data_IF_748889209006
#
_entry.id   IF_748889209006
#
_cell.length_a   1.000
_cell.length_b   1.000
_cell.length_c   1.000
_cell.angle_alpha   90.00
_cell.angle_beta   90.00
_cell.angle_gamma   90.00
#
_symmetry.space_group_name_H-M   'P 1'
#
loop_
_entity.id
_entity.type
_entity.pdbx_description
1 polymer ?
#
# COMPACT_ATOMS: atom_id res chain seq x y z
N UNK A 1 16.41 -3.10 -1.31
CA UNK A 1 15.65 -2.59 -2.20
C UNK A 1 15.98 -2.69 -3.54
N UNK A 2 15.88 -3.11 -4.56
CA UNK A 2 16.74 -2.71 -5.75
C UNK A 2 15.60 -1.73 -7.01
N UNK A 3 15.68 -0.45 -6.44
CA UNK A 3 15.28 0.73 -7.45
C UNK A 3 15.25 -0.09 -8.93
N UNK A 4 14.13 0.06 -9.48
CA UNK A 4 13.87 -0.55 -10.33
C UNK A 4 14.15 0.96 -11.47
N UNK A 5 15.19 0.73 -12.18
CA UNK A 5 15.60 1.34 -13.29
C UNK A 5 14.73 1.70 -14.51
N UNK A 6 13.77 1.82 -14.32
CA UNK A 6 13.13 1.58 -15.85
C UNK A 6 12.13 2.91 -16.36
N UNK A 7 12.24 3.99 -15.24
CA UNK A 7 11.66 4.98 -15.43
C UNK A 7 12.13 6.67 -15.25
N UNK A 8 11.88 7.50 -15.73
CA UNK A 8 12.56 8.77 -15.26
C UNK A 8 10.68 10.03 -15.44
N UNK A 9 11.32 11.31 -15.05
CA UNK A 9 10.16 11.78 -15.51
C UNK A 9 9.49 12.24 -16.33
N UNK A 10 9.85 11.78 -17.42
CA UNK A 10 9.48 12.23 -18.76
C UNK A 10 9.64 10.50 -19.85
N UNK A 11 10.03 9.54 -19.69
CA UNK A 11 10.40 8.05 -20.30
C UNK A 11 10.01 7.22 -19.55
N UNK A 12 9.56 6.54 -19.80
CA UNK A 12 9.39 4.80 -19.06
C UNK A 12 9.89 4.14 -20.62
N UNK A 13 10.35 2.91 -19.58
CA UNK A 13 10.97 1.69 -20.81
C UNK A 13 10.47 0.54 -20.12
N UNK A 14 10.54 -0.67 -20.97
CA UNK A 14 10.13 -1.96 -20.91
C UNK A 14 11.28 -2.59 -21.23
N UNK A 15 12.36 -3.21 -20.36
CA UNK A 15 13.55 -4.04 -20.26
C UNK A 15 13.54 -5.44 -20.87
N UNK A 16 12.08 -5.92 -20.85
CA UNK A 16 12.00 -7.31 -21.73
C UNK A 16 11.93 -7.33 -23.27
N UNK A 17 11.64 -5.81 -23.77
CA UNK A 17 11.77 -5.72 -25.61
C UNK A 17 12.85 -5.14 -25.83
N UNK A 18 14.16 -4.77 -24.78
CA UNK A 18 15.34 -4.72 -24.93
C UNK A 18 16.36 -5.66 -25.56
N UNK A 19 16.95 -5.60 -26.82
CA UNK A 19 17.96 -6.83 -27.67
C UNK A 19 18.94 -5.93 -27.27
N UNK A 20 19.38 -4.92 -26.66
CA UNK A 20 20.45 -4.07 -26.27
C UNK A 20 20.87 -4.07 -27.61
N UNK A 21 20.75 -3.25 -28.36
CA UNK A 21 21.12 -2.89 -29.60
C UNK A 21 22.19 -0.84 -29.39
N UNK A 22 21.83 -1.22 -28.28
CA UNK A 22 22.58 0.34 -27.74
C UNK A 22 22.38 1.45 -28.61
N UNK A 23 21.37 2.07 -29.32
CA UNK A 23 21.34 2.97 -30.04
C UNK A 23 21.00 4.25 -29.24
N UNK A 24 20.02 3.81 -28.04
CA UNK A 24 19.52 4.82 -27.13
C UNK A 24 20.66 5.55 -26.39
N UNK A 25 21.40 4.70 -26.55
CA UNK A 25 22.76 5.03 -25.37
C UNK A 25 23.52 6.15 -26.06
N UNK A 26 23.55 6.00 -27.54
CA UNK A 26 25.18 6.75 -28.45
C UNK A 26 23.93 7.60 -28.85
N UNK A 27 22.38 7.73 -28.73
CA UNK A 27 21.42 9.12 -28.86
C UNK A 27 21.06 10.07 -27.74
N UNK A 28 21.15 9.33 -26.37
CA UNK A 28 21.18 10.51 -25.31
C UNK A 28 22.20 11.41 -25.22
N UNK A 29 21.18 12.77 -25.67
CA UNK A 29 22.31 13.92 -25.05
C UNK A 29 22.86 14.06 -23.61
N UNK A 30 22.10 14.03 -22.52
CA UNK A 30 22.46 13.67 -21.01
C UNK A 30 23.10 12.77 -20.70
N UNK A 31 23.47 11.42 -21.45
CA UNK A 31 24.05 10.47 -20.88
C UNK A 31 23.38 9.87 -19.80
N UNK A 32 21.84 9.55 -19.88
CA UNK A 32 21.18 9.15 -18.72
C UNK A 32 20.89 7.66 -19.04
N UNK A 33 21.35 7.00 -19.85
CA UNK A 33 20.80 5.48 -20.66
C UNK A 33 22.47 4.92 -20.36
N UNK A 34 22.32 3.77 -19.63
CA UNK A 34 23.38 3.02 -19.39
C UNK A 34 23.19 1.29 -19.86
N UNK A 35 24.34 0.89 -19.77
CA UNK A 35 24.54 -0.47 -19.97
C UNK A 35 24.05 -1.75 -18.74
N UNK A 36 23.60 -2.47 -18.99
CA UNK A 36 23.62 -3.76 -17.58
C UNK A 36 24.21 -4.74 -18.36
N UNK A 37 25.09 -5.32 -18.09
CA UNK A 37 25.75 -6.50 -18.53
C UNK A 37 26.49 -7.79 -17.06
N UNK A 38 25.48 -8.98 -16.91
CA UNK A 38 26.21 -10.11 -16.10
C UNK A 38 25.40 -11.16 -16.86
N UNK A 39 27.00 -12.20 -17.86
CA UNK A 39 26.90 -13.19 -18.50
C UNK A 39 25.36 -13.67 -19.32
N UNK A 40 24.35 -13.08 -19.06
CA UNK A 40 23.13 -13.47 -19.45
C UNK A 40 21.88 -12.59 -19.75
N UNK A 41 22.04 -11.52 -19.12
CA UNK A 41 21.32 -10.24 -18.66
C UNK A 41 21.79 -8.44 -19.50
N UNK A 42 22.02 -8.82 -20.86
CA UNK A 42 22.22 -7.39 -21.47
C UNK A 42 20.93 -6.78 -21.99
N UNK A 43 20.46 -5.41 -21.44
CA UNK A 43 19.63 -4.57 -21.67
C UNK A 43 19.84 -3.14 -21.31
N UNK A 44 19.58 -2.28 -21.44
CA UNK A 44 19.27 -0.50 -21.27
C UNK A 44 18.82 -0.50 -19.78
N UNK A 45 19.10 0.21 -19.21
CA UNK A 45 19.07 0.99 -17.87
C UNK A 45 19.43 1.97 -17.73
N UNK A 46 18.57 2.84 -16.90
CA UNK A 46 18.67 4.30 -16.56
C UNK A 46 19.47 4.71 -15.25
N UNK A 47 20.74 5.22 -15.44
CA UNK A 47 21.75 5.45 -14.76
C UNK A 47 21.37 6.33 -13.89
N UNK A 48 21.20 7.71 -14.58
CA UNK A 48 20.65 8.97 -13.40
C UNK A 48 19.67 9.67 -14.52
N UNK A 49 18.62 9.37 -13.66
CA UNK A 49 17.29 9.44 -14.76
C UNK A 49 16.75 10.54 -14.40
N UNK A 50 17.70 11.59 -13.29
CA UNK A 50 16.68 12.82 -12.74
C UNK A 50 17.71 13.76 -13.79
N UNK A 51 18.82 13.26 -14.66
CA UNK A 51 19.10 14.53 -15.53
C UNK A 51 18.56 14.22 -17.11
N UNK A 52 17.24 13.12 -17.06
CA UNK A 52 16.44 13.46 -18.09
C UNK A 52 15.70 14.74 -17.93
N UNK A 53 15.87 15.19 -19.52
CA UNK A 53 15.34 16.65 -20.07
C UNK A 53 13.99 16.18 -20.86
N UNK A 54 13.53 15.47 -21.20
CA UNK A 54 12.45 14.56 -22.08
C UNK A 54 12.84 14.68 -23.41
N UNK A 55 14.00 14.93 -23.74
CA UNK A 55 14.16 15.36 -25.16
C UNK A 55 13.66 13.82 -26.38
N UNK A 56 13.36 12.96 -26.08
CA UNK A 56 12.53 11.89 -26.45
C UNK A 56 13.05 11.11 -27.72
N UNK A 57 14.53 11.42 -27.75
CA UNK A 57 15.25 10.68 -28.79
C UNK A 57 15.44 9.37 -28.72
N UNK A 58 15.66 8.98 -27.35
CA UNK A 58 15.31 7.16 -26.57
C UNK A 58 14.25 6.62 -27.55
N UNK A 59 13.19 7.22 -27.76
CA UNK A 59 11.98 7.09 -28.29
C UNK A 59 11.78 6.45 -29.44
N UNK A 60 12.43 7.73 -30.19
CA UNK A 60 12.27 7.51 -31.75
C UNK A 60 14.04 6.86 -32.48
N UNK A 61 14.53 6.43 -31.89
CA UNK A 61 15.78 5.25 -32.48
C UNK A 61 15.71 4.48 -31.94
N UNK A 62 14.63 3.96 -30.92
CA UNK A 62 14.74 2.63 -30.76
C UNK A 62 13.75 1.59 -31.41
N UNK A 63 14.38 0.45 -32.08
CA UNK A 63 13.97 -0.38 -33.28
C UNK A 63 12.86 -1.48 -32.72
N UNK A 64 12.88 -1.24 -31.19
CA UNK A 64 11.95 -2.13 -30.83
C UNK A 64 10.62 -1.86 -29.06
N UNK A 65 10.89 -0.23 -29.76
CA UNK A 65 9.95 0.28 -29.28
C UNK A 65 10.27 -0.16 -27.46
N UNK A 66 11.17 -0.03 -26.93
CA UNK A 66 11.44 -0.28 -25.48
C UNK A 66 10.69 0.92 -24.84
N UNK A 67 10.66 2.45 -25.50
CA UNK A 67 10.74 3.68 -24.52
C UNK A 67 9.41 4.15 -25.50
N UNK A 68 8.59 4.36 -23.88
CA UNK A 68 7.44 5.78 -24.31
C UNK A 68 7.20 6.22 -23.30
N UNK A 69 6.76 7.68 -24.03
CA UNK A 69 6.47 8.70 -22.94
C UNK A 69 5.84 8.52 -21.69
N UNK A 70 6.36 8.98 -20.75
CA UNK A 70 5.14 8.93 -19.31
C UNK A 70 4.10 9.47 -19.45
N UNK A 71 2.89 9.09 -18.93
CA UNK A 71 1.65 9.54 -19.17
C UNK A 71 1.68 10.94 -17.65
N UNK A 72 2.53 11.22 -16.91
CA UNK A 72 3.10 11.88 -15.91
C UNK A 72 2.12 13.06 -15.58
N UNK A 73 1.11 13.28 -15.80
CA UNK A 73 0.14 14.50 -15.15
C UNK A 73 0.05 13.31 -13.29
N UNK A 74 1.04 13.13 -12.72
CA UNK A 74 1.68 12.54 -11.46
C UNK A 74 3.18 12.87 -10.68
N UNK A 75 3.02 14.08 -10.15
CA UNK A 75 4.30 14.43 -9.26
C UNK A 75 4.97 13.67 -8.70
N UNK A 76 5.95 13.67 -8.90
CA UNK A 76 6.90 12.48 -7.44
C UNK A 76 6.73 12.61 -6.38
N UNK A 77 6.04 13.40 -5.69
CA UNK A 77 5.00 13.49 -4.23
C UNK A 77 3.97 12.72 -4.21
N UNK A 78 3.40 12.26 -5.54
CA UNK A 78 2.32 11.15 -5.26
C UNK A 78 2.80 9.70 -5.37
N UNK A 79 4.04 9.64 -6.03
CA UNK A 79 4.96 8.28 -6.14
C UNK A 79 5.51 8.02 -4.64
N UNK A 80 6.20 9.07 -3.85
CA UNK A 80 6.27 8.79 -2.60
C UNK A 80 5.13 8.41 -1.28
N UNK A 81 3.93 9.54 -1.64
CA UNK A 81 2.83 9.13 -1.20
C UNK A 81 2.18 7.45 -1.17
N UNK A 82 2.52 7.26 -2.16
CA UNK A 82 2.11 5.82 -2.83
C UNK A 82 2.70 4.89 -2.07
N UNK A 83 3.90 4.76 -1.93
CA UNK A 83 5.03 3.68 -1.79
C UNK A 83 4.77 3.63 -0.25
N UNK A 84 4.83 4.93 0.43
CA UNK A 84 4.71 5.39 2.11
C UNK A 84 2.91 4.18 2.33
N UNK A 85 2.12 4.94 1.77
CA UNK A 85 0.57 4.55 2.12
C UNK A 85 0.64 2.73 1.97
N UNK A 86 0.87 2.52 0.93
CA UNK A 86 1.33 0.88 0.76
C UNK A 86 1.77 -0.07 1.76
N UNK A 87 3.00 0.18 2.39
CA UNK A 87 3.42 -0.13 3.75
C UNK A 87 2.70 0.40 5.07
N UNK A 88 2.56 1.46 5.04
CA UNK A 88 1.85 1.71 6.61
C UNK A 88 1.10 1.23 6.78
N UNK A 89 -0.13 0.78 6.20
CA UNK A 89 -1.59 0.40 6.32
C UNK A 89 -1.03 -1.03 6.60
N UNK A 90 -0.78 -2.08 6.37
CA UNK A 90 -0.50 -3.61 6.84
C UNK A 90 0.24 -3.53 8.21
N UNK A 91 1.57 -2.55 8.03
CA UNK A 91 2.63 -2.52 9.16
C UNK A 91 1.67 -2.01 10.72
N UNK A 92 0.76 -0.67 10.15
CA UNK A 92 0.18 -0.03 11.70
C UNK A 92 -1.38 -1.52 11.71
N UNK A 93 -1.56 -1.73 10.85
CA UNK A 93 -2.75 -2.68 11.07
C UNK A 93 -2.54 -3.98 11.93
N UNK A 94 -0.91 -4.56 11.59
CA UNK A 94 -0.74 -5.52 12.19
C UNK A 94 0.01 -5.39 13.47
N UNK A 95 0.38 -4.05 13.87
CA UNK A 95 0.54 -3.45 15.05
C UNK A 95 -0.76 -3.55 16.22
N UNK A 96 -1.52 -3.14 15.71
CA UNK A 96 -2.92 -2.81 16.42
C UNK A 96 -3.58 -4.21 16.50
N UNK A 97 -3.08 -5.00 15.81
CA UNK A 97 -3.84 -6.68 16.16
C UNK A 97 -3.19 -7.13 16.86
N UNK A 98 -1.60 -7.02 17.37
CA UNK A 98 -0.71 -7.23 18.07
C UNK A 98 -1.10 -6.67 19.48
N UNK A 99 -1.53 -5.75 19.57
CA UNK A 99 -1.89 -4.74 20.76
C UNK A 99 -2.63 -4.96 21.21
N UNK A 100 -4.00 -5.66 20.24
CA UNK A 100 -5.28 -5.84 20.64
C UNK A 100 -5.27 -6.93 21.09
N UNK A 101 -4.63 -8.38 21.00
CA UNK A 101 -4.28 -9.57 21.51
C UNK A 101 -3.76 -9.61 22.77
N UNK A 102 -2.42 -8.92 22.98
CA UNK A 102 -1.63 -8.26 24.05
C UNK A 102 -3.04 -8.13 25.32
N UNK A 103 -4.08 -6.79 24.53
CA UNK A 103 -4.90 -5.99 25.66
C UNK A 103 -5.93 -6.91 26.47
N UNK A 104 -6.18 -8.07 25.46
CA UNK A 104 -7.00 -9.42 25.64
C UNK A 104 -6.54 -10.50 26.26
N UNK A 105 -5.37 -10.78 26.23
CA UNK A 105 -4.80 -12.07 26.87
C UNK A 105 -4.26 -11.43 28.05
N UNK A 106 -3.47 -9.82 27.98
CA UNK A 106 -3.27 -9.43 29.47
C UNK A 106 -4.55 -9.72 30.74
N UNK A 107 -5.70 -9.26 29.86
CA UNK A 107 -7.05 -9.22 30.46
C UNK A 107 -7.50 -10.66 31.71
N UNK A 108 -6.37 -11.72 31.12
CA UNK A 108 -6.68 -13.46 31.82
C UNK A 108 -5.29 -13.75 32.36
N UNK A 109 -4.49 -13.24 32.11
CA UNK A 109 -3.13 -13.73 32.69
C UNK A 109 -2.58 -13.00 33.89
N UNK A 110 -2.01 -11.66 33.41
CA UNK A 110 -1.74 -10.68 34.36
C UNK A 110 -2.28 -9.53 35.24
N UNK A 111 -2.38 -9.47 36.23
CA UNK A 111 -3.65 -9.09 37.21
C UNK A 111 -2.87 -7.50 37.14
N UNK A 112 -1.89 -7.02 36.90
CA UNK A 112 -1.33 -5.56 37.13
C UNK A 112 -2.09 -4.84 36.17
N UNK A 113 -2.77 -3.49 36.71
CA UNK A 113 -3.59 -2.87 36.08
C UNK A 113 -2.00 -1.98 35.35
N UNK A 114 -1.08 -1.47 35.32
CA UNK A 114 -0.41 -1.21 34.74
C UNK A 114 -0.02 -1.68 33.59
N UNK A 115 0.19 -3.08 33.34
CA UNK A 115 0.58 -4.18 32.16
C UNK A 115 -0.84 -3.52 31.24
N UNK A 116 -1.69 -3.49 31.65
CA UNK A 116 -3.37 -3.53 30.96
C UNK A 116 -3.13 -2.20 30.19
N UNK A 117 -3.28 -1.17 31.20
CA UNK A 117 -3.15 0.39 30.36
C UNK A 117 -1.68 0.65 29.85
N UNK A 118 -0.82 -0.34 30.01
CA UNK A 118 0.47 -0.15 28.32
C UNK A 118 -0.06 -0.39 27.41
N UNK A 119 -0.76 -2.00 27.07
CA UNK A 119 -1.28 -2.78 26.05
C UNK A 119 -2.50 -1.90 25.56
N UNK A 120 -3.74 -1.01 26.34
CA UNK A 120 -4.64 -0.17 26.10
C UNK A 120 -3.88 1.43 25.38
N UNK A 121 -3.38 1.79 25.70
CA UNK A 121 -2.79 3.14 25.14
C UNK A 121 -2.06 2.66 23.86
N UNK A 122 -1.18 1.25 24.07
CA UNK A 122 -0.41 0.97 22.88
C UNK A 122 -1.46 0.53 21.61
N UNK A 123 -2.51 0.12 21.97
CA UNK A 123 -3.99 -0.37 20.62
C UNK A 123 -4.09 1.05 20.38
N UNK A 124 -4.58 1.77 21.18
CA UNK A 124 -5.22 3.29 20.76
C UNK A 124 -4.43 4.09 19.92
N UNK A 125 -3.60 4.40 20.35
CA UNK A 125 -2.54 4.79 19.46
C UNK A 125 -1.82 4.04 17.90
N UNK A 126 -1.60 2.51 18.39
CA UNK A 126 -1.80 1.80 16.70
C UNK A 126 -2.76 1.83 15.64
N UNK A 127 -3.82 1.87 16.58
CA UNK A 127 -5.72 1.65 15.85
C UNK A 127 -5.93 3.44 15.07
N UNK A 128 -5.05 4.41 15.95
CA UNK A 128 -5.80 5.66 15.48
C UNK A 128 -4.31 5.75 13.90
N UNK A 129 -3.07 5.42 14.28
CA UNK A 129 -2.65 5.56 13.31
C UNK A 129 -2.70 4.82 11.57
N UNK A 130 -3.39 3.16 12.46
CA UNK A 130 -3.98 2.63 11.02
C UNK A 130 -5.39 2.83 10.35
N UNK A 131 -5.97 3.84 11.11
CA UNK A 131 -7.64 4.45 10.54
C UNK A 131 -6.80 5.59 10.09
N UNK A 132 -6.21 6.59 9.94
CA UNK A 132 -5.52 7.97 9.68
C UNK A 132 -5.15 7.24 7.98
N UNK A 133 -4.09 6.05 8.16
CA UNK A 133 -3.46 5.34 7.46
C UNK A 133 -4.64 4.52 6.06
N UNK A 134 -5.52 3.56 7.04
CA UNK A 134 -7.30 3.39 6.17
C UNK A 134 -7.71 4.36 5.81
N UNK A 135 -8.10 5.55 6.12
CA UNK A 135 -8.89 6.78 5.12
C UNK A 135 -8.13 7.64 4.22
N UNK A 136 -7.01 7.22 3.92
CA UNK A 136 -5.94 7.43 2.93
C UNK A 136 -6.08 6.29 1.47
N UNK A 137 -6.21 5.48 1.82
CA UNK A 137 -6.12 4.25 1.10
C UNK A 137 -7.52 4.09 0.77
N UNK A 138 -8.26 4.71 1.20
CA UNK A 138 -9.89 4.54 1.09
C UNK A 138 -10.25 5.87 -0.27
N UNK A 139 -9.56 6.79 0.52
CA UNK A 139 -9.70 7.71 -0.63
C UNK A 139 -9.02 7.96 -2.00
N UNK A 140 -8.15 7.37 -1.87
CA UNK A 140 -7.42 7.09 -3.38
C UNK A 140 -7.85 6.12 -4.13
N UNK A 141 -8.89 4.95 -3.75
CA UNK A 141 -9.65 4.12 -4.32
C UNK A 141 -11.11 4.26 -4.09
N UNK A 142 -11.75 5.69 -4.24
CA UNK A 142 -12.86 6.60 -4.90
C UNK A 142 -13.39 6.43 -5.68
N UNK A 143 -12.40 6.43 -6.79
CA UNK A 143 -12.98 5.69 -8.22
C UNK A 143 -13.84 4.16 -8.42
N UNK A 144 -12.76 3.66 -7.58
CA UNK A 144 -13.59 2.21 -7.38
C UNK A 144 -14.90 2.13 -6.87
N UNK A 145 -14.73 2.80 -5.71
CA UNK A 145 -16.44 2.80 -4.68
C UNK A 145 -17.52 3.69 -5.89
N UNK A 146 -17.16 4.75 -6.36
CA UNK A 146 -17.98 5.08 -7.67
C UNK A 146 -18.53 4.39 -8.75
N UNK A 147 -17.22 2.97 -9.05
CA UNK A 147 -17.71 2.70 -10.11
C UNK A 147 -18.71 1.37 -9.71
N UNK A 148 -19.06 1.09 -8.30
CA UNK A 148 -19.84 0.02 -7.96
C UNK A 148 -21.23 0.94 -7.98
N UNK A 149 -21.18 2.16 -7.19
CA UNK A 149 -21.92 2.66 -7.23
C UNK A 149 -23.02 3.17 -8.34
N UNK A 150 -22.22 2.93 -9.73
CA UNK A 150 -22.83 3.04 -10.79
C UNK A 150 -22.74 2.42 -11.66
N UNK A 151 -22.13 0.55 -11.43
CA UNK A 151 -22.04 -0.23 -12.27
C UNK A 151 -22.71 -1.52 -11.31
N UNK A 152 -23.15 -1.15 -10.17
CA UNK A 152 -23.59 -2.37 -9.18
C UNK A 152 -22.65 -3.12 -8.82
N UNK A 153 -22.62 -4.19 -7.86
CA UNK A 153 -22.09 -5.27 -7.46
C UNK A 153 -22.04 -6.85 -8.47
N UNK A 154 -20.74 -6.98 -8.92
CA UNK A 154 -20.03 -8.31 -9.62
C UNK A 154 -19.14 -9.15 -8.22
N UNK A 155 -19.58 -10.37 -8.21
CA UNK A 155 -19.35 -12.05 -7.70
C UNK A 155 -17.72 -11.49 -7.52
N UNK A 156 -16.89 -10.91 -7.82
CA UNK A 156 -15.35 -10.45 -7.18
C UNK A 156 -15.09 -9.04 -6.53
N UNK A 157 -16.60 -8.32 -6.36
CA UNK A 157 -16.79 -7.14 -5.13
C UNK A 157 -16.98 -7.51 -3.86
N UNK A 158 -17.27 -8.61 -3.85
CA UNK A 158 -17.99 -8.98 -2.54
C UNK A 158 -16.91 -8.88 -1.27
N UNK A 159 -15.75 -9.48 -1.31
CA UNK A 159 -15.11 -9.43 0.12
C UNK A 159 -14.48 -8.15 0.79
N UNK A 160 -13.90 -7.00 -0.74
CA UNK A 160 -14.01 -5.83 -0.11
C UNK A 160 -15.49 -4.65 0.49
N UNK A 161 -16.89 -5.37 0.02
CA UNK A 161 -17.74 -5.13 0.70
C UNK A 161 -17.97 -5.26 1.79
N UNK A 162 -17.54 -6.35 2.13
CA UNK A 162 -17.84 -7.35 3.89
C UNK A 162 -16.91 -6.81 4.63
N UNK A 163 -15.58 -6.59 3.49
CA UNK A 163 -14.46 -6.14 4.52
C UNK A 163 -14.86 -4.52 4.99
N UNK A 164 -15.54 -3.51 4.18
CA UNK A 164 -15.86 -2.43 4.50
C UNK A 164 -16.80 -2.08 5.46
N UNK A 165 -17.78 -3.03 5.86
CA UNK A 165 -18.77 -3.40 6.79
C UNK A 165 -18.08 -3.53 7.91
N UNK A 166 -16.89 -4.80 8.22
CA UNK A 166 -16.90 -5.22 9.21
C UNK A 166 -16.05 -3.89 9.79
N UNK A 167 -14.56 -3.38 8.81
CA UNK A 167 -14.49 -1.77 8.95
C UNK A 167 -15.02 -0.69 10.06
N UNK A 168 -15.96 -0.74 9.36
CA UNK A 168 -17.36 0.31 10.07
C UNK A 168 -17.64 -0.02 11.40
N UNK A 169 -17.80 -1.66 11.40
CA UNK A 169 -18.78 -2.05 12.45
C UNK A 169 -17.61 -2.39 13.82
N UNK A 170 -16.24 -2.60 13.51
CA UNK A 170 -15.34 -2.63 14.85
C UNK A 170 -14.98 -0.92 14.53
N UNK A 171 -15.09 -0.47 14.20
CA UNK A 171 -14.28 1.36 14.21
C UNK A 171 -15.46 1.75 15.45
N UNK A 172 -16.91 1.64 14.86
CA UNK A 172 -17.90 2.55 15.75
C UNK A 172 -18.00 1.60 16.95
N UNK A 173 -17.45 0.54 17.24
CA UNK A 173 -17.40 -0.41 18.57
C UNK A 173 -16.71 -0.07 19.61
N UNK A 174 -14.94 0.49 18.87
CA UNK A 174 -14.13 0.77 19.37
C UNK A 174 -14.22 2.23 20.07
N UNK A 175 -15.02 2.73 19.13
CA UNK A 175 -15.06 4.60 19.66
C UNK A 175 -16.02 4.37 20.90
N UNK A 176 -17.12 3.51 21.04
CA UNK A 176 -18.49 3.41 22.17
C UNK A 176 -17.19 2.97 22.96
N UNK A 177 -16.61 1.63 22.74
CA UNK A 177 -15.46 1.48 24.21
C UNK A 177 -14.69 2.61 24.42
N UNK A 178 -14.41 3.33 24.14
CA UNK A 178 -13.51 4.72 24.95
C UNK A 178 -14.42 5.63 24.99
N UNK A 179 -15.89 5.72 24.91
CA UNK A 179 -16.54 7.18 25.28
C UNK A 179 -17.36 6.31 26.68
N UNK A 180 -17.91 5.33 26.49
CA UNK A 180 -18.96 5.08 27.27
C UNK A 180 -18.73 3.93 27.91
N UNK A 181 -18.06 3.01 28.12
CA UNK A 181 -17.45 1.66 29.11
C UNK A 181 -16.64 1.80 29.54
N UNK A 182 -16.72 1.60 30.97
CA UNK A 182 -15.28 1.72 31.95
C UNK A 182 -15.82 0.36 32.81
N UNK A 183 -14.45 -0.33 32.68
CA UNK A 183 -14.47 -1.09 32.81
C UNK A 183 -13.83 -2.53 32.20
N UNK A 184 -13.13 -3.41 32.86
CA UNK A 184 -12.37 -4.79 31.74
C UNK A 184 -13.53 -5.44 31.96
N UNK A 185 -13.57 -6.46 30.08
CA UNK A 185 -14.38 -7.51 30.26
C UNK A 185 -15.77 -7.48 29.90
N UNK A 186 -15.88 -6.45 29.44
CA UNK A 186 -17.62 -5.69 28.41
C UNK A 186 -17.90 -6.63 27.40
N UNK A 187 -19.28 -6.96 27.46
CA UNK A 187 -19.70 -7.50 26.41
C UNK A 187 -19.43 -7.00 25.11
N UNK A 188 -19.34 -5.72 24.90
CA UNK A 188 -18.90 -4.63 23.71
C UNK A 188 -17.31 -5.03 23.48
N UNK A 189 -16.42 -5.01 24.63
CA UNK A 189 -15.52 -5.43 24.10
C UNK A 189 -14.77 -7.17 23.79
N UNK A 190 -15.51 -7.78 24.17
CA UNK A 190 -15.57 -8.92 23.42
C UNK A 190 -16.36 -9.14 22.08
N UNK A 191 -17.06 -8.42 21.75
CA UNK A 191 -17.46 -7.86 20.52
C UNK A 191 -16.35 -7.51 19.43
N UNK A 192 -16.24 -6.48 19.91
CA UNK A 192 -15.04 -5.72 18.97
C UNK A 192 -13.97 -6.56 19.04
N UNK A 193 -12.96 -7.61 20.31
CA UNK A 193 -12.44 -8.73 19.27
C UNK A 193 -13.08 -9.33 18.33
N UNK A 194 -13.77 -9.68 18.76
CA UNK A 194 -14.42 -11.11 17.91
C UNK A 194 -14.36 -10.68 16.15
N UNK A 195 -14.95 -8.70 16.19
CA UNK A 195 -15.14 -8.64 15.04
C UNK A 195 -14.11 -7.90 14.65
N UNK A 196 -12.65 -7.78 15.04
CA UNK A 196 -11.33 -7.14 15.27
C UNK A 196 -10.54 -8.68 14.26
N UNK A 197 -10.99 -9.76 14.72
CA UNK A 197 -10.22 -11.31 14.69
C UNK A 197 -10.86 -11.79 13.32
N UNK A 198 -12.15 -11.24 12.61
CA UNK A 198 -13.08 -11.24 11.21
C UNK A 198 -12.18 -10.30 10.28
N UNK A 199 -11.87 -9.17 10.66
CA UNK A 199 -10.85 -7.80 10.17
C UNK A 199 -10.04 -8.44 9.59
N UNK A 200 -9.07 -9.08 10.88
CA UNK A 200 -7.67 -9.67 10.70
C UNK A 200 -8.00 -10.47 9.41
N UNK A 201 -8.79 -11.86 9.37
CA UNK A 201 -9.13 -12.65 8.49
C UNK A 201 -9.34 -12.47 6.73
N UNK A 202 -10.61 -11.78 7.06
CA UNK A 202 -10.81 -10.82 5.66
C UNK A 202 -9.84 -9.76 5.13
N UNK A 203 -9.04 -8.90 6.02
CA UNK A 203 -8.24 -8.58 5.70
C UNK A 203 -6.90 -9.41 4.87
N UNK A 204 -6.43 -10.33 5.06
CA UNK A 204 -5.05 -11.56 4.80
C UNK A 204 -6.29 -11.92 3.23
N UNK A 205 -7.32 -12.11 3.42
CA UNK A 205 -8.15 -13.01 1.92
C UNK A 205 -8.01 -12.00 1.41
N UNK A 206 -8.03 -10.40 1.33
CA UNK A 206 -8.31 -9.18 0.59
C UNK A 206 -6.99 -9.28 -0.30
N UNK A 207 -5.77 -9.44 0.12
CA UNK A 207 -4.58 -9.04 0.25
C UNK A 207 -3.80 -10.54 -0.86
N UNK A 208 -4.53 -11.28 -0.59
CA UNK A 208 -4.60 -12.62 -1.95
C UNK A 208 -5.09 -13.04 -2.33
N UNK A 209 -6.39 -12.69 -2.62
CA UNK A 209 -7.36 -12.34 -3.68
C UNK A 209 -7.36 -11.40 -4.61
N UNK A 210 -6.18 -10.11 -4.32
CA UNK A 210 -5.84 -8.95 -4.85
C UNK A 210 -5.24 -9.57 -6.16
N UNK A 211 -5.90 -10.43 -7.38
CA UNK A 211 -5.47 -10.64 -8.35
C UNK A 211 -6.07 -9.94 -9.59
#
# INVERSE_FOLDING_TARGET
>A
MKIKRTATAYVCMNPYQCTACWKCIKNCPRKVIGKTGFLWHRHAIFKNPDACIGCCKCIKTCPNSVFFKTNATTPTRRIHASVHMERLLPIAFIASAITGFGLHTAAGHDTSHENRLMWSVAHTIASLLWLLSATAHIKRHKLWYKDIASKGITHKRWITFFLSLLFLMTVCTGIVLITYVTGANSSLGLMHYKLGLLLLTFSLIHILCRK
#
